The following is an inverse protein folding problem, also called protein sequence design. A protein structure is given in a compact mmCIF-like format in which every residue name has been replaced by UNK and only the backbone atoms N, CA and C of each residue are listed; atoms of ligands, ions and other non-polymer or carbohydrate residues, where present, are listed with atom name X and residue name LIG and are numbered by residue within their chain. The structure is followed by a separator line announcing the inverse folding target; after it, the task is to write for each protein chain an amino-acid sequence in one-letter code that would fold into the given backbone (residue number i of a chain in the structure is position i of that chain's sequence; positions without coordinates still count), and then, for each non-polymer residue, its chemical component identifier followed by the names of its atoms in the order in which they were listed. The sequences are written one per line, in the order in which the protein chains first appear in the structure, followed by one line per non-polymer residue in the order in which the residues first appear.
data_IF_019104487827
#
_entry.id   IF_019104487827
#
_cell.length_a   1.000
_cell.length_b   1.000
_cell.length_c   1.000
_cell.angle_alpha   90.00
_cell.angle_beta   90.00
_cell.angle_gamma   90.00
#
_symmetry.space_group_name_H-M   'P 1'
#
loop_
_entity.id
_entity.type
_entity.pdbx_description
1 polymer ?
#
# COMPACT_ATOMS: atom_id res chain seq x y z
N UNK A 1 -10.34 5.12 18.00
CA UNK A 1 -11.38 4.74 17.15
C UNK A 1 -11.53 4.12 15.86
N UNK A 2 -12.85 3.64 15.57
CA UNK A 2 -13.20 2.30 14.63
C UNK A 2 -13.12 3.09 13.25
N UNK A 3 -12.85 1.99 12.47
CA UNK A 3 -12.99 2.64 10.61
C UNK A 3 -14.07 3.65 10.30
N UNK A 4 -15.39 3.18 10.48
CA UNK A 4 -16.40 4.03 10.82
C UNK A 4 -15.97 5.23 11.27
N UNK A 5 -15.84 5.43 12.61
CA UNK A 5 -15.59 7.00 13.31
C UNK A 5 -14.63 7.91 12.74
N UNK A 6 -13.59 7.15 12.16
CA UNK A 6 -12.74 7.13 10.97
C UNK A 6 -13.71 8.26 9.86
N UNK A 7 -14.09 7.31 9.31
CA UNK A 7 -14.60 7.92 7.98
C UNK A 7 -15.95 9.39 8.08
N UNK A 8 -16.56 9.12 9.46
CA UNK A 8 -17.39 10.00 9.86
C UNK A 8 -17.09 11.36 9.95
N UNK A 9 -16.31 11.84 10.20
CA UNK A 9 -15.47 12.82 10.48
C UNK A 9 -14.56 13.63 8.65
N UNK A 10 -14.64 14.69 9.13
CA UNK A 10 -13.96 15.55 8.21
C UNK A 10 -12.46 15.68 8.49
N UNK A 11 -11.99 15.71 9.68
CA UNK A 11 -10.46 15.28 10.38
C UNK A 11 -10.65 13.92 11.55
N UNK A 12 -9.76 13.59 11.59
CA UNK A 12 -9.18 13.05 13.16
C UNK A 12 -7.81 12.79 13.04
N UNK A 13 -7.19 13.72 14.04
CA UNK A 13 -5.61 14.11 14.69
C UNK A 13 -5.18 12.77 14.83
N UNK A 14 -5.44 11.61 15.22
CA UNK A 14 -4.64 10.54 15.50
C UNK A 14 -5.00 9.53 14.13
N UNK A 15 -6.36 9.64 13.66
CA UNK A 15 -6.39 9.13 11.98
C UNK A 15 -5.65 9.11 11.42
N UNK A 16 -5.39 10.90 11.51
CA UNK A 16 -3.95 11.31 10.72
C UNK A 16 -2.89 10.68 10.70
N UNK A 17 -2.25 10.54 11.97
CA UNK A 17 -1.43 10.33 12.42
C UNK A 17 -0.76 8.69 11.95
N UNK A 18 -1.78 8.29 12.61
CA UNK A 18 -1.62 6.56 12.19
C UNK A 18 -1.52 5.80 10.46
N UNK A 19 -2.62 6.86 9.74
CA UNK A 19 -2.24 6.75 8.16
C UNK A 19 -0.97 7.09 7.75
N UNK A 20 -0.68 8.41 8.41
CA UNK A 20 0.87 8.76 7.75
C UNK A 20 1.69 7.75 8.33
N UNK A 21 2.09 7.64 9.48
CA UNK A 21 3.11 7.02 10.37
C UNK A 21 3.03 5.53 9.15
N UNK A 22 1.79 4.75 9.08
CA UNK A 22 1.81 3.47 8.76
C UNK A 22 2.79 3.64 6.81
N UNK A 23 2.24 4.54 6.10
CA UNK A 23 2.61 5.01 5.33
C UNK A 23 3.88 5.71 4.75
N UNK A 24 4.78 6.28 6.08
CA UNK A 24 5.88 6.57 5.57
C UNK A 24 6.73 4.95 5.93
N UNK A 25 6.40 4.14 7.10
CA UNK A 25 7.16 3.12 7.44
C UNK A 25 7.44 1.83 6.01
N UNK A 26 6.11 2.09 5.68
CA UNK A 26 5.74 1.53 4.56
C UNK A 26 6.59 1.66 3.56
N UNK A 27 6.97 2.81 2.86
CA UNK A 27 7.65 3.20 1.80
C UNK A 27 9.05 3.14 2.21
N UNK A 28 9.52 3.35 3.58
CA UNK A 28 11.00 3.60 4.26
C UNK A 28 11.32 1.85 4.21
N UNK A 29 10.68 1.36 4.64
CA UNK A 29 11.25 -0.23 4.75
C UNK A 29 10.90 -0.82 3.13
N UNK A 30 10.38 -0.33 2.74
CA UNK A 30 10.24 -1.34 1.20
C UNK A 30 11.20 -0.46 0.69
N UNK A 31 11.66 0.81 0.72
CA UNK A 31 12.94 1.19 -0.29
C UNK A 31 13.74 1.20 -0.45
N UNK A 32 14.21 0.94 1.56
CA UNK A 32 15.81 0.31 1.89
C UNK A 32 15.47 -0.94 1.05
N UNK A 33 14.42 -2.11 1.72
CA UNK A 33 14.75 -3.45 1.01
C UNK A 33 14.82 -3.92 -0.20
N UNK A 34 14.51 -2.65 -1.11
CA UNK A 34 14.49 -3.02 -2.25
C UNK A 34 16.24 -2.59 -3.11
N UNK A 35 16.65 -1.25 -2.54
CA UNK A 35 17.60 -1.00 -2.43
C UNK A 35 19.08 -1.77 -2.06
N UNK A 36 18.81 -2.85 -1.13
CA UNK A 36 19.44 -3.87 -0.41
C UNK A 36 19.44 -5.06 -1.78
N UNK A 37 18.30 -5.21 -2.29
CA UNK A 37 18.48 -6.21 -3.34
C UNK A 37 19.14 -5.90 -4.40
N UNK A 38 18.99 -4.78 -5.04
CA UNK A 38 19.81 -4.04 -6.58
C UNK A 38 21.48 -3.85 -6.05
N UNK A 39 21.92 -4.03 -4.32
CA UNK A 39 23.30 -3.80 -4.10
C UNK A 39 24.20 -5.31 -4.02
N UNK A 40 23.25 -6.06 -3.26
CA UNK A 40 23.37 -7.50 -3.47
C UNK A 40 23.50 -8.54 -4.72
N UNK A 41 24.42 -8.78 -5.42
CA UNK A 41 25.12 -9.41 -6.66
C UNK A 41 24.44 -10.56 -6.62
N UNK A 42 24.14 -11.64 -5.54
CA UNK A 42 23.21 -13.09 -5.60
C UNK A 42 21.75 -12.78 -5.29
N UNK A 43 21.23 -11.77 -4.75
CA UNK A 43 19.68 -11.02 -4.72
C UNK A 43 19.28 -10.17 -5.92
N UNK A 44 19.83 -10.07 -7.01
CA UNK A 44 19.53 -8.90 -8.04
C UNK A 44 18.35 -9.56 -8.69
N UNK A 45 17.15 -9.82 -8.58
CA UNK A 45 16.23 -10.18 -9.10
C UNK A 45 15.63 -11.48 -8.41
N UNK A 46 16.13 -11.95 -6.73
CA UNK A 46 15.78 -12.67 -6.51
C UNK A 46 14.29 -11.92 -6.32
N UNK A 47 12.94 -12.99 -6.51
CA UNK A 47 11.37 -12.60 -6.21
C UNK A 47 11.44 -13.00 -5.00
N UNK A 48 11.84 -13.73 -4.32
CA UNK A 48 11.41 -14.41 -3.03
C UNK A 48 11.98 -13.47 -2.08
N UNK A 49 12.96 -13.34 -2.43
CA UNK A 49 13.73 -11.90 -1.25
C UNK A 49 13.47 -10.75 -1.25
N UNK A 50 12.85 -9.82 -2.70
CA UNK A 50 12.06 -8.96 -2.89
C UNK A 50 10.30 -8.85 -2.33
N UNK A 51 9.84 -9.84 -2.59
CA UNK A 51 8.72 -10.21 -2.15
C UNK A 51 8.42 -10.46 -0.65
N UNK A 52 9.45 -11.13 0.00
CA UNK A 52 9.38 -11.05 1.46
C UNK A 52 9.72 -10.05 2.31
N UNK A 53 10.95 -9.21 1.78
CA UNK A 53 11.07 -7.74 2.08
C UNK A 53 9.89 -6.94 2.20
N UNK A 54 8.89 -7.16 0.96
CA UNK A 54 8.03 -6.10 0.71
C UNK A 54 6.52 -6.68 2.02
N UNK A 55 6.88 -7.76 2.40
CA UNK A 55 5.61 -7.86 3.46
C UNK A 55 6.02 -7.69 4.74
N UNK A 56 7.11 -8.15 4.67
CA UNK A 56 8.02 -7.64 6.27
C UNK A 56 7.82 -6.08 6.21
N UNK A 57 7.84 -5.16 5.32
CA UNK A 57 7.65 -3.67 5.26
C UNK A 57 6.51 -3.51 5.41
N UNK A 58 5.46 -4.17 4.99
CA UNK A 58 4.24 -4.33 5.30
C UNK A 58 3.47 -4.67 6.47
N UNK A 59 4.41 -5.42 7.13
CA UNK A 59 3.97 -6.26 8.75
C UNK A 59 4.72 -4.87 9.78
N UNK A 60 5.83 -4.99 9.42
CA UNK A 60 6.05 -3.19 10.27
C UNK A 60 5.44 -1.99 10.21
N UNK A 61 5.03 -1.44 9.05
CA UNK A 61 4.08 -0.54 8.74
C UNK A 61 2.56 -0.78 9.31
N UNK A 62 1.99 -2.16 9.79
CA UNK A 62 0.80 -2.84 10.91
C UNK A 62 1.40 -2.42 12.04
N UNK A 63 2.44 -3.32 12.72
CA UNK A 63 2.90 -3.39 13.73
C UNK A 63 3.15 -2.07 14.77
N UNK A 64 4.19 -1.62 13.80
CA UNK A 64 4.68 -0.29 14.74
C UNK A 64 3.78 1.02 15.04
N UNK A 65 2.79 1.57 13.86
CA UNK A 65 1.82 2.40 14.93
C UNK A 65 1.30 1.67 15.71
N UNK A 66 0.44 0.39 15.26
CA UNK A 66 -0.27 -0.03 16.63
C UNK A 66 0.35 -0.29 17.89
N UNK A 67 1.62 -0.86 18.15
CA UNK A 67 2.40 -0.70 18.98
C UNK A 67 2.50 1.06 19.55
N UNK A 68 2.70 1.65 18.98
CA UNK A 68 3.00 3.14 19.33
C UNK A 68 1.62 3.63 20.02
N UNK A 69 0.59 3.32 19.33
CA UNK A 69 -1.05 3.82 19.65
C UNK A 69 -1.40 3.28 21.47
N UNK A 70 -0.62 1.89 21.44
CA UNK A 70 -1.36 1.32 22.61
C UNK A 70 -0.13 1.87 23.65
N UNK A 71 0.65 2.65 23.80
CA UNK A 71 2.00 2.88 24.44
C UNK A 71 1.62 4.14 24.54
N UNK A 72 1.64 5.21 23.93
CA UNK A 72 1.25 6.74 24.09
C UNK A 72 -0.20 7.22 24.02
N UNK A 73 -1.32 6.47 23.20
CA UNK A 73 -2.93 7.33 23.25
C UNK A 73 -3.61 6.19 23.83
N UNK A 74 -2.97 4.95 24.74
CA UNK A 74 -3.58 4.20 25.75
C UNK A 74 -5.07 3.50 25.19
N UNK A 75 -4.89 3.77 23.58
CA UNK A 75 -5.98 3.24 22.46
C UNK A 75 -5.04 2.30 21.31
N UNK A 76 -6.47 1.49 21.03
CA UNK A 76 -5.51 0.58 19.50
C UNK A 76 -5.76 1.27 18.27
N UNK A 77 -5.22 1.75 17.59
CA UNK A 77 -4.78 2.29 16.35
C UNK A 77 -5.83 1.61 15.35
N UNK A 78 -7.00 1.87 14.68
CA UNK A 78 -7.67 0.91 13.77
C UNK A 78 -7.46 2.19 12.22
N UNK A 79 -6.00 2.01 11.63
CA UNK A 79 -5.30 2.34 10.55
C UNK A 79 -6.02 1.44 9.26
N UNK A 80 -6.35 2.32 8.28
CA UNK A 80 -6.69 1.07 7.43
C UNK A 80 -5.01 1.35 6.30
N UNK A 81 -4.22 1.87 6.15
CA UNK A 81 -3.26 1.78 5.94
C UNK A 81 -2.77 1.86 4.00
N UNK A 82 -4.32 1.95 4.04
CA UNK A 82 -4.40 1.27 1.94
C UNK A 82 -6.00 2.35 1.63
N UNK A 83 -5.34 2.87 0.19
CA UNK A 83 -6.42 3.88 -0.22
C UNK A 83 -7.70 2.56 -0.71
N UNK A 84 -7.26 1.56 -1.15
CA UNK A 84 -8.68 0.81 -1.53
C UNK A 84 -9.24 0.17 0.00
N UNK A 85 -8.71 0.07 1.19
CA UNK A 85 -9.08 0.02 2.39
C UNK A 85 -10.38 1.00 2.99
N UNK A 86 -9.82 2.42 2.79
CA UNK A 86 -10.66 3.55 2.61
C UNK A 86 -11.64 3.65 2.07
N UNK A 87 -11.63 3.44 0.13
CA UNK A 87 -12.76 3.38 -0.30
C UNK A 87 -13.72 2.73 0.21
N UNK A 88 -13.27 1.19 0.55
CA UNK A 88 -13.94 -0.25 0.69
C UNK A 88 -14.69 0.06 1.61
N UNK A 89 -13.96 0.73 3.00
CA UNK A 89 -14.89 1.24 4.37
C UNK A 89 -15.69 1.93 4.09
N UNK A 90 -15.53 2.99 3.31
CA UNK A 90 -16.36 4.42 3.32
C UNK A 90 -17.65 3.96 2.20
N UNK A 91 -17.59 3.09 1.71
CA UNK A 91 -19.06 2.12 1.14
C UNK A 91 -19.83 1.03 2.45
N UNK A 92 -18.90 0.62 3.03
CA UNK A 92 -19.46 -1.08 3.23
C UNK A 92 -19.89 -0.18 4.70
N UNK A 93 -19.21 0.71 5.77
CA UNK A 93 -19.38 1.41 6.97
C UNK A 93 -20.29 2.06 7.00
N UNK A 94 -20.84 3.00 5.78
CA UNK A 94 -22.39 3.56 5.52
C UNK A 94 -23.35 3.40 5.07
N UNK A 95 -23.71 1.54 5.35
CA UNK A 95 -25.02 1.12 4.72
C UNK A 95 -25.33 0.22 5.84
N UNK A 96 -26.31 0.50 6.28
CA UNK A 96 -27.27 -0.11 6.94
C UNK A 96 -28.30 -1.56 6.65
N UNK A 97 -27.88 -2.65 6.84
CA UNK A 97 -28.47 -3.82 6.29
C UNK A 97 -29.97 -3.98 6.94
N UNK A 98 -30.47 -2.87 7.12
CA UNK A 98 -31.96 -2.99 7.94
C UNK A 98 -33.17 -3.02 7.57
N UNK A 99 -34.16 -3.95 7.17
CA UNK A 99 -35.49 -4.36 6.32
C UNK A 99 -35.98 -2.92 5.47
N UNK A 100 -35.26 -1.18 5.54
CA UNK A 100 -35.12 -0.62 4.51
C UNK A 100 -33.37 -0.33 4.05
N UNK A 101 -33.29 -0.61 3.21
CA UNK A 101 -31.94 -0.30 2.60
C UNK A 101 -31.73 1.27 2.42
N UNK A 102 -31.04 1.66 3.88
CA UNK A 102 -30.75 2.88 3.39
C UNK A 102 -29.38 3.37 2.97
N UNK A 103 -29.05 3.65 1.92
CA UNK A 103 -27.67 4.14 1.32
C UNK A 103 -27.06 5.36 1.67
N UNK A 104 -26.49 5.26 2.63
CA UNK A 104 -25.32 6.78 3.24
C UNK A 104 -23.81 6.60 3.14
N UNK A 105 -23.63 6.10 1.72
CA UNK A 105 -21.59 6.08 2.19
C UNK A 105 -21.20 7.49 3.27
N UNK A 106 -20.37 7.15 3.37
CA UNK A 106 -19.50 8.04 4.40
C UNK A 106 -18.23 8.27 3.83
N UNK A 107 -18.04 9.49 3.46
CA UNK A 107 -17.01 9.74 2.61
C UNK A 107 -16.57 11.01 3.08
N UNK A 108 -16.58 11.57 4.11
CA UNK A 108 -16.03 12.80 5.15
C UNK A 108 -15.04 12.79 5.34
N UNK A 109 -13.77 11.12 6.09
CA UNK A 109 -12.88 11.05 5.97
C UNK A 109 -12.16 10.75 4.82
N UNK A 110 -12.43 10.32 3.93
CA UNK A 110 -11.59 9.47 2.70
C UNK A 110 -10.65 10.68 2.15
N UNK A 111 -10.89 11.88 2.05
CA UNK A 111 -9.89 13.20 1.29
C UNK A 111 -8.80 12.82 2.69
N UNK A 112 -8.80 13.22 4.34
CA UNK A 112 -7.44 13.33 5.12
C UNK A 112 -7.01 12.04 5.14
N UNK A 113 -7.66 10.82 5.34
CA UNK A 113 -7.14 9.50 5.02
C UNK A 113 -5.94 9.46 4.08
N UNK A 114 -6.64 9.52 2.83
CA UNK A 114 -5.71 8.94 1.63
C UNK A 114 -4.86 9.88 1.48
N UNK A 115 -5.17 11.60 1.93
CA UNK A 115 -4.02 12.29 1.81
C UNK A 115 -2.75 12.17 2.91
N UNK A 116 -3.18 11.88 3.96
CA UNK A 116 -2.17 11.46 5.10
C UNK A 116 -1.40 10.34 4.81
N UNK A 117 -1.65 9.10 3.88
CA UNK A 117 -1.22 8.13 3.65
C UNK A 117 -0.26 8.58 1.91
N UNK A 118 -0.79 9.67 1.31
CA UNK A 118 -0.14 9.86 0.33
C UNK A 118 1.20 11.01 1.30
N UNK A 119 0.91 11.91 1.88
CA UNK A 119 2.10 12.64 2.61
C UNK A 119 2.97 11.61 3.62
N UNK A 120 2.76 10.60 3.94
CA UNK A 120 3.35 10.12 4.93
C UNK A 120 4.45 9.09 4.11
N UNK A 121 3.67 8.84 2.97
CA UNK A 121 4.75 8.08 1.73
C UNK A 121 6.04 8.76 1.82
N UNK A 122 5.20 10.03 0.60
CA UNK A 122 6.01 11.15 0.25
C UNK A 122 7.55 11.06 1.49
N UNK A 123 7.40 11.51 2.99
CA UNK A 123 7.66 11.54 3.73
C UNK A 123 9.29 10.71 3.81
N UNK A 124 8.38 9.59 3.85
CA UNK A 124 9.26 8.34 3.92
C UNK A 124 10.33 7.68 2.96
N UNK A 125 9.84 8.12 1.25
CA UNK A 125 11.17 8.57 0.51
C UNK A 125 11.53 9.58 0.71
N UNK A 126 11.36 10.49 1.09
CA UNK A 126 12.31 12.08 0.70
C UNK A 126 13.83 11.48 2.29
N UNK A 127 13.24 10.73 3.51
CA UNK A 127 14.24 10.14 4.16
C UNK A 127 14.73 9.11 3.49
N UNK A 128 14.32 8.30 2.79
CA UNK A 128 15.45 6.80 2.01
C UNK A 128 16.16 7.96 1.32
N UNK A 129 15.72 8.96 0.25
CA UNK A 129 16.27 9.46 -0.66
C UNK A 129 17.89 10.22 -0.27
N UNK A 130 17.54 10.33 1.01
CA UNK A 130 18.28 11.13 2.08
C UNK A 130 19.51 9.72 2.94
N UNK A 131 18.95 8.46 3.01
CA UNK A 131 19.55 8.07 3.43
C UNK A 131 20.57 6.76 1.97
N UNK A 132 20.04 6.79 1.02
CA UNK A 132 20.38 6.54 -0.39
C UNK A 132 21.73 7.78 -0.87
N UNK A 133 21.96 8.42 -0.66
CA UNK A 133 22.95 9.34 -0.50
C UNK A 133 23.86 9.43 0.37
N UNK A 134 23.81 9.35 1.30
CA UNK A 134 24.38 9.36 2.67
C UNK A 134 25.14 8.38 2.14
N UNK A 135 24.67 7.02 2.29
CA UNK A 135 25.20 5.43 1.96
C UNK A 135 26.20 6.06 0.57
N UNK A 136 25.96 6.21 -0.58
CA UNK A 136 26.78 6.16 -1.78
C UNK A 136 27.97 7.09 -1.33
N UNK A 137 27.96 7.96 -0.20
CA UNK A 137 28.96 9.51 -0.20
C UNK A 137 29.96 8.21 0.96
N UNK A 138 29.42 8.08 1.82
CA UNK A 138 30.22 6.62 3.08
C UNK A 138 31.02 5.75 2.05
N UNK A 139 30.29 5.16 1.29
CA UNK A 139 31.24 3.80 0.35
C UNK A 139 31.86 4.55 -0.72
N UNK A 140 32.33 5.80 -0.88
CA UNK A 140 32.89 6.54 -2.41
C UNK A 140 34.16 5.86 -2.91
N UNK A 141 35.16 5.29 -1.64
CA UNK A 141 36.15 4.90 -2.12
C UNK A 141 36.20 3.77 -1.60
N UNK A 142 34.94 2.89 -2.26
CA UNK A 142 35.42 1.42 -1.44
C UNK A 142 34.96 0.47 -2.41
N UNK A 143 36.59 0.00 -3.21
CA UNK A 143 36.41 -1.08 -4.84
C UNK A 143 35.80 -1.92 -4.69
N UNK A 144 34.66 -2.46 -3.56
CA UNK A 144 33.90 -3.91 -3.75
C UNK A 144 32.71 -3.59 -4.04
N UNK A 145 32.14 -1.93 -4.24
CA UNK A 145 30.97 -1.58 -4.21
C UNK A 145 30.94 -0.51 -5.48
N UNK A 146 31.87 -0.98 -6.89
CA UNK A 146 31.63 -0.10 -7.94
C UNK A 146 29.74 -0.31 -8.45
N UNK A 147 28.84 -1.11 -7.80
CA UNK A 147 27.69 -0.99 -8.58
C UNK A 147 26.97 -0.05 -7.65
N UNK A 148 27.32 0.12 -6.56
CA UNK A 148 26.62 1.29 -6.23
C UNK A 148 26.40 2.83 -6.35
N UNK A 149 27.56 2.92 -7.08
CA UNK A 149 27.89 4.53 -7.27
C UNK A 149 27.46 4.24 -8.47
N UNK A 150 27.48 3.76 -9.70
CA UNK A 150 26.63 3.71 -11.03
C UNK A 150 24.74 3.44 -10.82
N UNK A 151 24.31 3.01 -9.44
CA UNK A 151 23.17 2.74 -9.07
C UNK A 151 21.86 4.64 -9.26
N UNK A 152 21.62 4.49 -9.96
CA UNK A 152 20.70 5.76 -9.81
C UNK A 152 19.11 5.57 -8.92
N UNK A 153 18.27 6.17 -8.59
CA UNK A 153 16.99 6.53 -7.99
C UNK A 153 15.72 5.62 -9.04
N UNK A 154 16.03 5.94 -10.01
CA UNK A 154 15.19 5.35 -11.09
C UNK A 154 15.18 4.02 -11.16
N UNK A 155 16.90 3.81 -10.91
CA UNK A 155 17.08 2.25 -11.12
C UNK A 155 16.82 1.02 -9.83
N UNK A 156 16.12 1.67 -8.84
CA UNK A 156 15.38 0.93 -7.71
C UNK A 156 13.48 0.87 -8.26
N UNK A 157 13.47 1.26 -8.81
CA UNK A 157 11.84 0.92 -9.68
C UNK A 157 11.83 0.19 -10.77
N UNK A 158 11.00 -1.09 -10.55
CA UNK A 158 11.00 -2.27 -11.45
C UNK A 158 10.82 -1.64 -12.51
N UNK A 159 11.36 -2.60 -13.53
CA UNK A 159 10.71 -1.86 -14.48
C UNK A 159 9.44 -2.60 -15.23
N UNK A 160 8.56 -1.59 -15.71
CA UNK A 160 7.37 -1.94 -16.13
C UNK A 160 7.13 -2.43 -17.07
N UNK A 161 5.92 -3.34 -17.73
CA UNK A 161 5.85 -4.02 -19.05
C UNK A 161 5.54 -2.69 -20.01
N UNK A 162 6.31 -3.19 -21.04
CA UNK A 162 6.39 -2.16 -22.43
C UNK A 162 5.01 -1.67 -22.91
N UNK A 163 4.23 -2.61 -22.67
CA UNK A 163 2.61 -2.33 -23.35
C UNK A 163 1.73 -2.05 -22.40
N UNK A 164 1.82 -1.04 -22.44
CA UNK A 164 -0.03 -0.52 -21.15
C UNK A 164 -0.82 -1.38 -21.03
N UNK A 165 -1.27 -1.81 -21.92
CA UNK A 165 -2.63 -2.53 -22.18
C UNK A 165 -2.22 -4.21 -20.81
N UNK A 166 -0.80 -4.53 -21.32
CA UNK A 166 -0.74 -5.84 -20.07
C UNK A 166 -0.33 -5.42 -19.13
N UNK A 167 -0.13 -4.34 -18.91
CA UNK A 167 0.09 -3.45 -17.87
C UNK A 167 -1.24 -3.28 -17.09
N UNK A 168 -2.21 -2.57 -17.42
CA UNK A 168 -3.74 -2.44 -17.15
C UNK A 168 -4.49 -4.10 -16.95
N UNK A 169 -4.26 -5.00 -17.21
CA UNK A 169 -4.74 -6.51 -17.34
C UNK A 169 -3.81 -6.84 -16.10
N UNK A 170 -2.70 -6.81 -15.81
CA UNK A 170 -2.22 -7.23 -14.73
C UNK A 170 -2.61 -6.57 -13.31
N UNK A 171 -2.62 -4.92 -13.33
CA UNK A 171 -2.79 -4.16 -12.24
C UNK A 171 -4.53 -4.85 -12.21
N UNK A 172 -5.08 -4.80 -13.02
CA UNK A 172 -6.43 -5.26 -12.39
C UNK A 172 -6.65 -6.55 -11.69
N UNK A 173 -6.06 -7.59 -12.40
CA UNK A 173 -6.25 -9.05 -11.74
C UNK A 173 -5.82 -9.06 -10.02
N UNK A 174 -4.23 -8.22 -10.22
CA UNK A 174 -4.08 -8.32 -8.67
C UNK A 174 -4.82 -7.44 -7.92
N UNK A 175 -4.90 -6.11 -7.91
CA UNK A 175 -6.12 -5.25 -7.32
C UNK A 175 -7.02 -5.47 -6.90
N UNK A 176 -7.74 -6.33 -8.05
CA UNK A 176 -9.00 -7.11 -7.50
C UNK A 176 -8.75 -8.34 -6.75
N UNK A 177 -7.98 -9.16 -6.72
CA UNK A 177 -7.25 -10.49 -5.71
C UNK A 177 -7.37 -9.67 -4.40
N UNK A 178 -5.98 -8.62 -4.26
CA UNK A 178 -5.72 -7.84 -3.00
C UNK A 178 -7.14 -7.53 -2.52
N UNK A 179 -8.32 -6.80 -3.10
CA UNK A 179 -9.55 -6.01 -2.02
C UNK A 179 -10.06 -7.33 -2.19
N UNK A 180 -10.16 -8.02 -2.73
CA UNK A 180 -11.39 -9.35 -1.85
C UNK A 180 -10.96 -9.99 -1.18
N UNK A 181 -9.13 -10.21 -0.97
CA UNK A 181 -8.98 -11.38 -0.13
C UNK A 181 -8.77 -10.69 1.19
N UNK A 182 -7.84 -9.62 1.06
CA UNK A 182 -7.69 -8.28 2.34
C UNK A 182 -8.19 -8.02 3.05
N UNK A 183 -9.29 -7.49 2.75
CA UNK A 183 -10.21 -6.77 3.22
C UNK A 183 -11.13 -7.65 4.44
N UNK A 184 -11.36 -8.78 3.75
CA UNK A 184 -12.23 -10.26 4.33
C UNK A 184 -11.76 -10.60 5.39
N UNK A 185 -10.43 -10.31 6.02
CA UNK A 185 -9.95 -10.82 6.99
C UNK A 185 -10.22 -9.98 8.56
N UNK A 186 -10.90 -8.73 7.90
CA UNK A 186 -11.39 -7.76 9.13
C UNK A 186 -11.85 -8.22 9.80
N UNK A 187 -13.44 -8.77 8.88
CA UNK A 187 -14.54 -9.20 9.18
C UNK A 187 -15.09 -10.59 9.63
N UNK A 188 -13.60 -11.40 9.98
CA UNK A 188 -14.04 -12.44 10.66
C UNK A 188 -14.15 -12.12 12.03
N UNK A 189 -15.56 -13.11 12.51
CA UNK A 189 -15.43 -12.45 14.16
C UNK A 189 -14.80 -13.09 14.97
N UNK A 190 -13.68 -12.33 15.57
CA UNK A 190 -12.91 -13.17 16.87
C UNK A 190 -13.54 -13.78 17.61
N UNK A 191 -14.60 -13.63 18.33
CA UNK A 191 -14.95 -14.79 19.58
C UNK A 191 -15.80 -15.92 18.66
N UNK A 192 -16.30 -16.23 17.30
CA UNK A 192 -17.12 -17.42 16.82
C UNK A 192 -15.67 -17.87 16.49
N UNK A 193 -14.56 -17.53 15.72
CA UNK A 193 -13.73 -18.00 15.43
C UNK A 193 -12.60 -18.89 16.36
N UNK A 194 -12.62 -18.10 17.58
CA UNK A 194 -11.36 -18.21 18.64
C UNK A 194 -10.32 -17.57 17.53
N UNK A 195 -10.09 -16.35 17.23
CA UNK A 195 -9.36 -15.85 16.70
C UNK A 195 -8.71 -14.09 17.62
N UNK A 196 -7.47 -14.03 17.25
CA UNK A 196 -6.98 -12.76 17.77
C UNK A 196 -6.56 -11.79 16.48
N UNK A 197 -6.37 -10.12 16.68
CA UNK A 197 -6.38 -9.71 15.35
C UNK A 197 -4.81 -9.64 15.23
N UNK A 198 -3.73 -10.13 15.96
CA UNK A 198 -2.40 -10.83 15.78
C UNK A 198 -2.91 -11.74 14.74
N UNK A 199 -4.03 -13.27 15.00
CA UNK A 199 -3.67 -13.66 14.30
C UNK A 199 -4.20 -13.66 12.64
N UNK A 200 -5.12 -12.55 12.57
CA UNK A 200 -5.97 -12.10 11.67
C UNK A 200 -4.98 -11.50 10.82
N UNK A 201 -3.83 -10.95 11.55
CA UNK A 201 -3.02 -10.51 10.61
C UNK A 201 -1.55 -11.03 10.13
N UNK A 202 -1.31 -12.48 10.38
CA UNK A 202 -0.26 -13.29 10.04
C UNK A 202 -1.34 -13.43 8.43
N UNK A 203 -2.48 -14.08 8.68
CA UNK A 203 -3.15 -14.86 7.53
C UNK A 203 -3.25 -13.73 6.24
N UNK A 204 -3.21 -12.18 6.97
CA UNK A 204 -3.27 -11.41 6.10
C UNK A 204 -2.10 -11.25 5.45
N UNK A 205 -0.99 -11.21 6.00
CA UNK A 205 0.49 -10.89 5.46
C UNK A 205 0.93 -12.28 4.56
N UNK A 206 0.36 -13.20 5.12
CA UNK A 206 0.41 -14.40 4.15
C UNK A 206 -0.55 -14.52 2.95
N UNK A 207 -1.51 -14.09 2.83
CA UNK A 207 -1.98 -14.11 1.42
C UNK A 207 -1.27 -12.90 0.40
N UNK A 208 -1.20 -11.62 1.44
CA UNK A 208 -0.77 -10.55 0.97
C UNK A 208 1.10 -11.12 0.17
N UNK A 209 1.54 -12.36 0.46
CA UNK A 209 2.53 -12.95 0.29
C UNK A 209 2.45 -13.77 -0.79
N UNK A 210 1.37 -14.03 -0.89
CA UNK A 210 1.06 -15.22 -2.52
C UNK A 210 0.62 -14.28 -3.36
N UNK A 211 0.26 -13.10 -3.12
CA UNK A 211 -0.50 -11.97 -4.24
C UNK A 211 0.77 -11.54 -4.48
N UNK A 212 1.74 -10.53 -3.77
CA UNK A 212 3.24 -10.67 -3.95
C UNK A 212 3.98 -10.95 -4.61
N UNK A 213 4.09 -12.61 -4.41
CA UNK A 213 4.81 -13.43 -4.82
C UNK A 213 4.56 -13.63 -6.24
N UNK A 214 3.47 -13.93 -6.92
CA UNK A 214 2.44 -14.30 -8.27
C UNK A 214 2.85 -12.95 -9.36
N UNK A 215 2.62 -12.05 -8.67
CA UNK A 215 2.81 -10.90 -9.37
C UNK A 215 3.95 -10.57 -9.92
N UNK A 216 5.05 -10.67 -8.79
CA UNK A 216 6.04 -11.01 -9.09
C UNK A 216 6.92 -10.86 -10.36
N UNK A 217 6.39 -12.44 -10.93
CA UNK A 217 6.30 -13.08 -12.40
C UNK A 217 5.74 -11.91 -13.17
N UNK A 218 4.84 -11.01 -13.21
CA UNK A 218 4.84 -9.61 -13.54
C UNK A 218 4.90 -8.62 -13.38
N UNK A 219 6.28 -8.16 -12.73
CA UNK A 219 7.04 -7.46 -12.15
C UNK A 219 6.22 -6.29 -11.34
N UNK A 220 5.17 -6.93 -10.51
CA UNK A 220 5.25 -6.53 -9.11
C UNK A 220 3.76 -5.68 -9.41
N UNK A 221 2.75 -6.08 -8.92
CA UNK A 221 1.57 -4.46 -8.99
C UNK A 221 1.50 -3.78 -8.06
N UNK A 222 0.94 -2.26 -8.40
CA UNK A 222 0.85 -1.15 -7.44
C UNK A 222 -0.09 -1.62 -6.56
N UNK A 223 0.27 -2.33 -5.39
CA UNK A 223 -0.27 -2.44 -4.14
C UNK A 223 -0.81 -1.37 -3.24
N UNK A 224 0.14 -0.76 -3.39
CA UNK A 224 -0.03 1.18 -3.05
C UNK A 224 -0.50 2.27 -3.37
N UNK A 225 -0.95 3.24 -4.09
CA UNK A 225 -0.79 4.15 -4.54
C UNK A 225 0.44 4.76 -4.56
N UNK A 226 0.88 5.20 -3.44
CA UNK A 226 2.23 6.00 -2.91
C UNK A 226 3.07 5.39 -4.32
N UNK A 227 3.31 4.50 -4.69
CA UNK A 227 4.56 3.52 -5.49
C UNK A 227 4.64 4.06 -6.66
N UNK A 228 3.65 4.24 -7.57
CA UNK A 228 3.65 4.91 -8.87
C UNK A 228 4.06 6.77 -8.78
N UNK A 229 3.17 7.03 -7.53
CA UNK A 229 3.76 8.58 -7.19
C UNK A 229 5.48 8.40 -6.79
N UNK A 230 5.78 7.72 -6.49
CA UNK A 230 7.35 7.91 -5.88
C UNK A 230 7.99 7.35 -7.15
N UNK A 231 7.68 6.97 -8.13
CA UNK A 231 8.22 6.59 -9.79
C UNK A 231 8.07 7.57 -10.05
N UNK A 232 6.97 8.48 -10.22
CA UNK A 232 7.13 9.49 -11.20
C UNK A 232 7.83 10.83 -10.80
N UNK A 233 8.52 10.94 -9.17
CA UNK A 233 9.61 11.80 -8.15
C UNK A 233 10.90 11.20 -8.69
N UNK A 234 11.08 9.91 -8.72
CA UNK A 234 12.42 10.08 -8.72
C UNK A 234 12.90 9.72 -10.65
N UNK A 235 11.56 9.70 -11.30
CA UNK A 235 12.01 9.87 -13.23
C UNK A 235 11.78 11.78 -12.98
N UNK A 236 11.73 12.80 -12.30
CA UNK A 236 12.00 14.49 -12.04
C UNK A 236 13.30 14.63 -11.59
N UNK A 237 13.58 13.90 -10.84
CA UNK A 237 15.23 13.97 -10.30
C UNK A 237 15.88 13.19 -11.45
N UNK A 238 16.87 14.50 -11.91
CA UNK A 238 17.83 13.71 -13.01
C UNK A 238 18.83 12.94 -12.73
N UNK A 239 19.31 12.11 -14.10
CA UNK A 239 19.80 11.23 -14.03
C UNK A 239 21.23 11.84 -15.20
N UNK A 240 22.52 12.00 -14.81
CA UNK A 240 23.68 12.48 -15.59
C UNK A 240 23.00 14.03 -15.62
N UNK A 241 22.23 14.70 -15.09
CA UNK A 241 21.68 16.33 -15.51
C UNK A 241 20.54 16.30 -16.36
N UNK A 242 20.06 15.13 -16.81
CA UNK A 242 18.98 14.91 -18.06
C UNK A 242 17.61 14.10 -17.18
N UNK A 243 16.88 15.26 -17.51
CA UNK A 243 15.55 14.62 -16.84
C UNK A 243 14.69 12.98 -18.30
N UNK A 244 14.40 12.12 -17.52
CA UNK A 244 14.15 11.01 -18.59
C UNK A 244 12.74 11.25 -19.16
N UNK A 245 12.16 12.04 -19.75
CA UNK A 245 10.83 12.56 -19.70
C UNK A 245 10.07 11.46 -20.26
N UNK A 246 10.45 9.99 -21.02
CA UNK A 246 9.88 9.06 -21.81
C UNK A 246 9.63 8.26 -20.80
N UNK A 247 10.80 7.75 -19.38
CA UNK A 247 10.16 7.33 -17.90
C UNK A 247 8.87 8.35 -17.80
N UNK A 248 9.19 9.16 -17.62
CA UNK A 248 8.14 9.82 -16.68
C UNK A 248 6.74 9.93 -17.20
N UNK A 249 6.81 10.03 -18.48
CA UNK A 249 5.34 9.96 -19.13
C UNK A 249 4.85 8.73 -19.17
N UNK A 250 5.83 7.90 -18.99
CA UNK A 250 5.06 6.29 -18.74
C UNK A 250 4.50 6.03 -17.05
N UNK A 251 5.65 6.71 -16.46
CA UNK A 251 5.04 6.58 -15.00
C UNK A 251 3.79 7.39 -14.82
N UNK A 252 3.76 8.36 -15.42
CA UNK A 252 2.18 9.33 -14.81
C UNK A 252 0.80 8.28 -15.58
N UNK A 253 1.09 7.54 -16.46
CA UNK A 253 0.20 6.63 -17.48
C UNK A 253 -0.19 5.46 -16.97
N UNK A 254 0.88 5.10 -16.20
CA UNK A 254 0.79 4.03 -15.07
C UNK A 254 0.39 4.19 -13.62
N UNK A 255 0.65 5.24 -12.98
CA UNK A 255 -0.37 6.30 -12.00
C UNK A 255 -1.75 6.25 -12.32
N UNK A 256 -2.38 7.13 -13.33
CA UNK A 256 -3.51 7.38 -13.93
C UNK A 256 -4.26 5.56 -14.01
N UNK A 257 -3.48 4.84 -14.49
CA UNK A 257 -4.13 3.56 -14.42
C UNK A 257 -4.97 2.74 -13.29
N UNK A 258 -3.37 2.99 -12.42
CA UNK A 258 -3.39 2.10 -11.10
C UNK A 258 -4.43 3.07 -10.38
N UNK A 259 -4.73 4.46 -10.43
CA UNK A 259 -5.38 5.27 -9.99
C UNK A 259 -6.67 5.11 -10.33
N UNK A 260 -7.72 4.85 -11.71
CA UNK A 260 -8.67 4.33 -11.85
C UNK A 260 -8.87 3.19 -11.58
N UNK A 261 -8.28 2.00 -11.55
CA UNK A 261 -8.34 0.92 -11.24
C UNK A 261 -9.09 0.56 -9.81
N UNK A 262 -7.73 1.55 -9.02
CA UNK A 262 -8.17 1.45 -7.21
C UNK A 262 -9.39 2.05 -6.64
N UNK A 263 -9.84 3.31 -7.59
CA UNK A 263 -11.08 3.27 -7.39
C UNK A 263 -12.03 2.65 -7.91
N UNK A 264 -12.21 2.16 -9.09
CA UNK A 264 -12.92 1.08 -9.61
C UNK A 264 -13.07 -0.19 -9.31
N UNK A 265 -12.05 -0.88 -8.91
CA UNK A 265 -12.29 -1.82 -7.98
C UNK A 265 -13.12 -2.03 -6.46
N UNK A 266 -12.33 -1.01 -5.50
CA UNK A 266 -12.90 -0.64 -4.58
C UNK A 266 -14.38 -0.54 -4.90
N UNK A 267 -14.92 -0.26 -5.08
CA UNK A 267 -16.21 0.21 -5.72
C UNK A 267 -17.10 -0.89 -5.95
N UNK A 268 -16.89 -1.58 -6.91
CA UNK A 268 -17.24 -2.93 -7.62
C UNK A 268 -16.95 -4.09 -6.55
N UNK A 269 -16.27 -4.32 -5.50
CA UNK A 269 -16.26 -5.64 -4.43
C UNK A 269 -17.09 -4.72 -3.25
N UNK A 270 -17.22 -3.40 -3.02
CA UNK A 270 -17.83 -2.64 -2.30
C UNK A 270 -19.58 -3.38 -2.00
N UNK A 271 -19.77 -2.91 -3.94
CA UNK A 271 -20.98 -3.22 -4.30
C UNK A 271 -21.61 -4.75 -4.19
N UNK A 272 -20.76 -5.55 -4.39
CA UNK A 272 -20.37 -6.68 -4.62
C UNK A 272 -21.39 -7.34 -3.60
N UNK A 273 -20.40 -7.04 -2.89
CA UNK A 273 -19.99 -7.53 -1.18
C UNK A 273 -21.73 -7.42 -0.53
N UNK A 274 -22.44 -6.16 -0.81
CA UNK A 274 -24.00 -5.52 -0.43
C UNK A 274 -24.90 -6.28 -0.86
N UNK A 275 -24.61 -6.43 -2.01
CA UNK A 275 -25.68 -7.31 -3.08
C UNK A 275 -25.72 -9.02 -2.74
N UNK A 276 -24.44 -9.19 -2.19
CA UNK A 276 -24.43 -10.84 -1.82
C UNK A 276 -25.15 -10.61 -0.26
N UNK A 277 -24.58 -9.39 0.45
CA UNK A 277 -25.29 -9.59 2.04
C UNK A 277 -26.49 -9.42 2.14
N UNK A 278 -27.26 -8.78 1.36
CA UNK A 278 -28.69 -8.29 0.99
C UNK A 278 -29.70 -9.71 0.35
N UNK A 279 -28.92 -10.35 -0.55
CA UNK A 279 -29.31 -11.96 -1.20
C UNK A 279 -29.52 -13.04 -0.22
N UNK A 280 -28.48 -12.88 0.66
CA UNK A 280 -28.37 -13.83 1.86
C UNK A 280 -28.49 -13.76 2.53
N UNK A 281 -29.29 -12.57 3.07
CA UNK A 281 -30.20 -11.99 4.71
C UNK A 281 -28.47 -11.87 5.76
N UNK A 282 -27.58 -12.25 5.22
CA UNK A 282 -26.50 -11.97 6.29
C UNK A 282 -26.41 -10.27 6.81
N UNK A 283 -26.28 -10.40 7.96
CA UNK A 283 -25.84 -9.14 8.96
C UNK A 283 -24.59 -8.63 8.86
N UNK A 284 -24.00 -8.04 8.11
CA UNK A 284 -22.81 -6.90 7.86
C UNK A 284 -22.61 -6.60 9.30
N UNK A 285 -22.42 -7.26 10.39
CA UNK A 285 -21.43 -6.62 11.42
C UNK A 285 -20.13 -5.89 11.47
N UNK A 286 -20.34 -4.36 10.99
CA UNK A 286 -19.52 -3.52 11.06
C UNK A 286 -18.60 -2.74 12.74
#
# INVERSE_FOLDING_TARGET
MTPKQLLSVNYSYDGFIYEFLSTFLLTLFIMIWTYFSKIRKNQKNNRIFLTSGYVLGTFLAFVIPWAWSFFISGSNANMLGNPIFVLLQSVLQGITIKPVFNFSPIFNGVFYLIGAQISGGIIGFICFIGLFYLNKWLLKNNEDVDNLQNLHLQDLFVKSPKCLIRFSIKEAIFIFAFTIITPFLFYINNVYYGTSTWVKLIFMLIFIWFILFISSFFGFFCFHLIFPILKIIAFLIPKNGIIDKKGLIKASYEFLIALVLTISIAFICAFGILGIAKNSGMKLNF
#
